data_IF_787979034598
#
_entry.id   IF_787979034598
#
_cell.length_a   1.000
_cell.length_b   1.000
_cell.length_c   1.000
_cell.angle_alpha   90.00
_cell.angle_beta   90.00
_cell.angle_gamma   90.00
#
_symmetry.space_group_name_H-M   'P 1'
#
loop_
_entity.id
_entity.type
_entity.pdbx_description
1 polymer ?
#
# COMPACT_ATOMS: atom_id res chain seq x y z
N UNK A 1 -51.91 -36.50 43.55
CA UNK A 1 -50.43 -36.04 43.18
C UNK A 1 -51.08 -34.84 42.05
N UNK A 2 -50.94 -33.50 42.57
CA UNK A 2 -51.25 -32.39 41.11
C UNK A 2 -50.44 -31.08 40.97
N UNK A 3 -50.24 -31.50 39.95
CA UNK A 3 -48.89 -31.21 39.23
C UNK A 3 -48.99 -29.32 39.29
N UNK A 4 -48.14 -28.36 39.78
CA UNK A 4 -48.14 -26.90 39.54
C UNK A 4 -47.29 -27.01 38.70
N UNK A 5 -47.45 -25.88 37.57
CA UNK A 5 -47.24 -25.26 36.04
C UNK A 5 -46.81 -24.12 36.75
N UNK A 6 -45.18 -24.58 35.97
CA UNK A 6 -44.41 -23.43 36.18
C UNK A 6 -44.39 -22.15 35.25
N UNK A 7 -45.07 -21.27 34.93
CA UNK A 7 -45.32 -20.09 33.89
C UNK A 7 -44.71 -18.59 34.32
N UNK A 8 -43.65 -18.35 34.49
CA UNK A 8 -43.06 -16.88 34.53
C UNK A 8 -43.88 -15.76 32.99
N UNK A 9 -44.89 -15.30 34.15
CA UNK A 9 -44.89 -13.91 33.07
C UNK A 9 -44.04 -13.15 32.64
N UNK A 10 -44.29 -12.06 31.76
CA UNK A 10 -42.76 -11.12 31.25
C UNK A 10 -42.52 -10.18 32.14
N UNK A 11 -41.41 -10.38 32.44
CA UNK A 11 -41.31 -8.72 33.55
C UNK A 11 -41.05 -7.75 32.40
N UNK A 12 -42.01 -6.61 31.95
CA UNK A 12 -42.41 -5.95 31.21
C UNK A 12 -41.53 -4.58 31.74
N UNK A 13 -40.66 -4.38 31.22
CA UNK A 13 -40.00 -3.05 30.91
C UNK A 13 -40.35 -1.46 31.79
N UNK A 14 -39.79 -1.44 33.01
CA UNK A 14 -39.84 0.13 34.01
C UNK A 14 -39.14 0.90 33.18
N UNK A 15 -40.00 1.86 32.01
CA UNK A 15 -39.40 2.69 31.13
C UNK A 15 -38.98 3.71 32.33
N UNK A 16 -37.39 4.37 32.60
CA UNK A 16 -37.35 4.85 32.82
C UNK A 16 -37.19 6.07 32.30
N UNK A 17 -37.79 7.27 31.62
CA UNK A 17 -37.96 8.03 30.82
C UNK A 17 -36.21 9.03 30.92
N UNK A 18 -35.80 8.63 31.43
CA UNK A 18 -34.50 9.42 31.89
C UNK A 18 -33.05 8.61 31.37
N UNK A 19 -33.14 7.24 31.75
CA UNK A 19 -32.51 6.53 31.10
C UNK A 19 -32.29 6.62 29.24
N UNK A 20 -33.66 6.47 28.69
CA UNK A 20 -33.83 6.36 27.25
C UNK A 20 -33.35 8.12 26.88
N UNK A 21 -33.24 9.01 27.61
CA UNK A 21 -32.71 10.49 27.30
C UNK A 21 -31.29 10.42 27.19
N UNK A 22 -30.78 9.93 28.52
CA UNK A 22 -29.17 9.60 28.75
C UNK A 22 -28.47 9.17 27.59
N UNK A 23 -28.74 7.82 26.77
CA UNK A 23 -28.71 7.21 25.95
C UNK A 23 -28.45 7.81 24.64
N UNK A 24 -29.80 8.35 24.44
CA UNK A 24 -30.10 9.15 23.07
C UNK A 24 -28.69 10.22 22.93
N UNK A 25 -28.74 10.84 24.11
CA UNK A 25 -27.65 12.04 24.54
C UNK A 25 -26.37 11.71 23.79
N UNK A 26 -25.92 10.04 24.43
CA UNK A 26 -24.82 9.21 24.42
C UNK A 26 -24.00 9.24 22.89
N UNK A 27 -25.33 8.61 22.07
CA UNK A 27 -25.67 8.24 20.82
C UNK A 27 -25.37 9.17 19.78
N UNK A 28 -25.87 10.56 19.90
CA UNK A 28 -25.63 11.60 19.81
C UNK A 28 -24.37 12.55 19.39
N UNK A 29 -23.81 12.16 20.66
CA UNK A 29 -22.68 12.91 20.81
C UNK A 29 -21.29 11.89 19.95
N UNK A 30 -21.34 11.03 20.25
CA UNK A 30 -20.81 9.56 19.69
C UNK A 30 -20.89 9.75 18.09
N UNK A 31 -21.88 10.05 17.40
CA UNK A 31 -21.94 10.21 16.24
C UNK A 31 -21.56 11.41 15.45
N UNK A 32 -21.40 12.56 16.42
CA UNK A 32 -21.22 13.64 16.26
C UNK A 32 -19.71 13.64 16.35
N UNK A 33 -19.03 13.05 17.08
CA UNK A 33 -17.45 12.51 17.37
C UNK A 33 -16.65 12.12 16.23
N UNK A 34 -17.76 10.80 15.60
CA UNK A 34 -17.46 10.18 14.68
C UNK A 34 -17.25 10.83 13.39
N UNK A 35 -18.48 12.03 12.90
CA UNK A 35 -18.24 12.58 11.97
C UNK A 35 -16.81 13.80 11.67
N UNK A 36 -16.97 14.35 13.02
CA UNK A 36 -15.50 15.15 13.12
C UNK A 36 -14.28 14.47 12.37
N UNK A 37 -14.12 13.23 13.00
CA UNK A 37 -12.53 12.41 12.61
C UNK A 37 -13.20 12.36 11.39
N UNK A 38 -13.73 11.89 10.26
CA UNK A 38 -14.06 11.49 8.79
C UNK A 38 -13.80 12.28 8.19
N UNK A 39 -14.35 13.77 8.79
CA UNK A 39 -14.29 15.00 7.84
C UNK A 39 -12.59 15.47 8.35
N UNK A 40 -12.31 15.33 9.57
CA UNK A 40 -10.82 15.82 9.54
C UNK A 40 -10.21 14.94 8.41
N UNK A 41 -9.89 14.03 8.95
CA UNK A 41 -9.21 12.42 8.19
C UNK A 41 -9.63 12.86 7.13
N UNK A 42 -10.50 12.74 6.34
CA UNK A 42 -10.45 13.20 4.81
C UNK A 42 -9.91 14.21 4.06
N UNK A 43 -9.86 15.30 5.03
CA UNK A 43 -9.36 16.59 4.38
C UNK A 43 -7.84 16.11 4.11
N UNK A 44 -7.19 16.17 5.77
CA UNK A 44 -5.67 15.55 5.67
C UNK A 44 -5.26 14.43 4.56
N UNK A 45 -6.35 13.31 4.19
CA UNK A 45 -5.64 12.48 3.28
C UNK A 45 -6.32 13.32 1.69
N UNK A 46 -6.88 13.86 1.73
CA UNK A 46 -7.14 14.71 0.18
C UNK A 46 -5.94 15.88 0.18
N UNK A 47 -5.23 16.08 1.33
CA UNK A 47 -4.17 16.95 1.27
C UNK A 47 -2.96 16.23 0.50
N UNK A 48 -2.78 15.09 1.16
CA UNK A 48 -2.02 14.12 0.45
C UNK A 48 -2.07 13.26 -0.78
N UNK A 49 -3.20 13.63 -0.90
CA UNK A 49 -3.51 12.90 -2.20
C UNK A 49 -3.35 13.90 -3.89
N UNK A 50 -3.40 15.35 -3.31
CA UNK A 50 -3.44 16.21 -4.10
C UNK A 50 -1.85 16.32 -4.50
N UNK A 51 -0.76 16.87 -3.36
CA UNK A 51 0.48 16.72 -3.60
C UNK A 51 0.84 15.32 -4.40
N UNK A 52 0.40 14.22 -4.04
CA UNK A 52 0.41 12.67 -4.91
C UNK A 52 0.52 12.95 -6.48
N UNK A 53 -0.60 13.87 -6.61
CA UNK A 53 -0.60 14.26 -8.25
C UNK A 53 0.40 15.14 -8.60
N UNK A 54 0.40 16.28 -8.04
CA UNK A 54 1.16 17.16 -8.41
C UNK A 54 2.57 16.65 -8.27
N UNK A 55 3.12 15.86 -8.13
CA UNK A 55 4.77 14.86 -8.12
C UNK A 55 4.40 13.96 -9.25
N UNK A 56 2.89 13.62 -9.71
CA UNK A 56 2.82 12.40 -11.18
C UNK A 56 2.72 13.84 -12.19
N UNK A 57 2.00 15.13 -12.17
CA UNK A 57 2.41 15.92 -13.05
C UNK A 57 3.76 16.38 -13.58
N UNK A 58 4.81 16.40 -12.21
CA UNK A 58 5.95 16.83 -12.63
C UNK A 58 6.73 15.43 -13.21
N UNK A 59 6.38 14.16 -13.03
CA UNK A 59 6.76 13.29 -14.17
C UNK A 59 6.51 13.47 -15.43
N UNK A 60 4.74 14.15 -15.38
CA UNK A 60 4.53 14.23 -17.09
C UNK A 60 5.18 15.26 -17.58
N UNK A 61 5.64 16.69 -17.05
CA UNK A 61 7.00 17.34 -17.87
C UNK A 61 8.37 16.87 -17.82
N UNK A 62 8.61 15.59 -17.59
CA UNK A 62 9.78 15.19 -18.07
C UNK A 62 9.76 15.01 -19.83
N UNK A 63 10.28 15.55 -20.66
CA UNK A 63 9.97 15.01 -22.07
C UNK A 63 10.55 13.59 -21.86
N UNK A 64 9.36 12.76 -21.67
CA UNK A 64 9.87 11.12 -22.07
C UNK A 64 10.22 10.99 -23.62
N UNK A 65 11.03 10.51 -24.29
CA UNK A 65 11.08 10.31 -25.17
C UNK A 65 9.53 9.20 -25.86
N UNK A 66 9.16 9.78 -26.79
CA UNK A 66 8.09 8.95 -27.08
C UNK A 66 7.90 7.32 -26.91
N UNK A 67 7.59 6.25 -25.84
CA UNK A 67 7.61 5.37 -26.46
C UNK A 67 5.95 5.51 -26.99
N UNK A 68 6.29 4.58 -28.15
CA UNK A 68 4.69 4.75 -28.87
C UNK A 68 3.49 4.12 -28.34
N UNK A 69 2.93 4.24 -27.56
CA UNK A 69 1.78 4.03 -27.02
C UNK A 69 0.14 4.90 -28.02
N UNK A 70 -0.34 4.13 -28.41
CA UNK A 70 -2.10 4.29 -28.76
C UNK A 70 -2.17 3.16 -27.61
N UNK A 71 -2.62 4.00 -26.29
CA UNK A 71 -3.95 3.59 -25.50
C UNK A 71 -4.98 4.38 -25.75
N UNK A 72 -5.48 3.08 -26.63
CA UNK A 72 -7.42 3.09 -26.54
C UNK A 72 -7.74 2.21 -25.56
N UNK A 73 -7.77 2.31 -24.48
CA UNK A 73 -8.87 1.46 -23.34
C UNK A 73 -10.01 1.94 -23.82
N UNK A 74 -10.73 1.71 -25.16
CA UNK A 74 -12.54 1.06 -25.04
C UNK A 74 -12.61 0.21 -24.60
N UNK A 75 -13.44 -0.22 -23.05
CA UNK A 75 -13.66 -1.33 -22.82
C UNK A 75 -14.42 -2.01 -23.44
N UNK A 76 -15.25 -1.60 -24.80
CA UNK A 76 -16.39 -1.79 -25.55
C UNK A 76 -16.08 -2.24 -27.05
N UNK A 77 -14.89 -2.44 -26.78
CA UNK A 77 -14.25 -3.25 -28.35
C UNK A 77 -14.06 -4.64 -28.00
N UNK A 78 -14.88 -5.25 -28.82
CA UNK A 78 -14.95 -7.09 -28.65
C UNK A 78 -13.37 -7.71 -29.67
N UNK A 79 -12.83 -6.76 -29.83
CA UNK A 79 -11.58 -7.17 -31.28
C UNK A 79 -10.18 -6.85 -30.71
N UNK A 80 -10.35 -6.20 -29.26
CA UNK A 80 -8.69 -5.89 -28.48
C UNK A 80 -8.32 -6.52 -28.80
N UNK A 81 -7.05 -7.35 -29.00
CA UNK A 81 -5.79 -8.15 -29.00
C UNK A 81 -5.50 -8.11 -27.45
N UNK A 82 -5.17 -9.28 -27.11
CA UNK A 82 -4.32 -10.22 -25.83
C UNK A 82 -3.62 -8.73 -25.43
N UNK A 83 -4.53 -8.55 -24.18
CA UNK A 83 -3.83 -7.82 -23.12
C UNK A 83 -2.37 -7.95 -22.87
N UNK A 84 -1.51 -7.34 -23.05
CA UNK A 84 0.20 -7.43 -22.75
C UNK A 84 0.35 -7.77 -21.20
N UNK A 85 0.51 -8.70 -20.26
CA UNK A 85 0.46 -9.88 -19.01
C UNK A 85 0.81 -8.80 -18.29
N UNK A 86 0.01 -7.96 -17.80
CA UNK A 86 0.51 -7.09 -16.26
C UNK A 86 1.42 -8.09 -15.59
N UNK A 87 2.62 -7.39 -15.49
CA UNK A 87 3.70 -7.69 -14.64
C UNK A 87 2.55 -8.52 -12.68
N UNK A 88 2.71 -9.95 -12.69
CA UNK A 88 2.25 -10.41 -11.46
C UNK A 88 2.81 -9.81 -10.33
N UNK A 89 2.86 -8.99 -10.24
CA UNK A 89 3.33 -8.34 -8.81
C UNK A 89 2.48 -8.91 -7.46
N UNK A 90 3.61 -8.98 -6.67
CA UNK A 90 3.07 -9.15 -5.04
C UNK A 90 2.69 -8.30 -4.28
N UNK A 91 1.57 -8.58 -4.64
CA UNK A 91 0.84 -7.26 -4.18
C UNK A 91 -0.03 -7.82 -1.99
N UNK A 92 0.81 -9.18 -1.86
CA UNK A 92 0.17 -9.98 -0.72
C UNK A 92 0.81 -9.09 0.88
N UNK A 93 1.51 -7.80 0.39
CA UNK A 93 2.15 -7.43 1.73
C UNK A 93 3.22 -8.36 2.36
N UNK A 94 3.89 -9.58 1.86
CA UNK A 94 4.84 -10.20 1.92
C UNK A 94 6.07 -9.37 1.14
N UNK A 95 7.44 -8.84 2.14
CA UNK A 95 8.50 -8.48 1.25
C UNK A 95 9.66 -9.39 1.76
N UNK A 96 10.78 -9.61 0.84
CA UNK A 96 12.03 -10.21 1.04
C UNK A 96 12.39 -9.62 2.58
N UNK A 97 13.16 -10.57 3.75
CA UNK A 97 13.53 -10.52 5.04
C UNK A 97 15.52 -10.10 4.66
N UNK A 98 15.72 -9.48 5.77
CA UNK A 98 16.72 -8.83 5.31
C UNK A 98 16.90 -7.29 5.54
N UNK A 99 18.70 -7.31 5.01
CA UNK A 99 18.85 -5.33 5.21
C UNK A 99 18.65 -4.84 5.95
N UNK A 100 19.27 -3.52 6.22
CA UNK A 100 19.19 -2.39 7.14
C UNK A 100 17.53 -1.65 7.64
N UNK A 101 16.88 -1.72 6.17
CA UNK A 101 15.78 -0.53 6.38
C UNK A 101 14.58 -1.74 7.43
N UNK A 102 13.58 -0.87 7.96
CA UNK A 102 12.53 -1.44 8.91
C UNK A 102 11.25 -2.00 8.08
N UNK A 103 10.54 -2.86 8.53
CA UNK A 103 9.29 -3.25 7.36
C UNK A 103 8.49 -2.66 6.48
N UNK A 104 8.26 -1.49 7.17
CA UNK A 104 7.85 -0.46 6.58
C UNK A 104 7.99 0.37 4.98
N UNK A 105 9.65 1.05 5.36
CA UNK A 105 10.33 0.94 4.58
C UNK A 105 10.88 0.18 3.60
N UNK A 106 10.66 -1.12 4.04
CA UNK A 106 11.39 -2.21 3.08
C UNK A 106 10.08 -2.45 2.31
N UNK A 107 9.34 -2.33 2.90
CA UNK A 107 7.57 -2.63 1.96
C UNK A 107 7.61 -1.52 0.79
N UNK A 108 8.00 -0.54 1.12
CA UNK A 108 7.85 0.88 0.19
C UNK A 108 8.61 0.30 -0.70
N UNK A 109 10.20 -0.05 -0.63
CA UNK A 109 11.47 -0.36 -1.82
C UNK A 109 10.97 -1.51 -2.45
N UNK A 110 10.04 -2.43 -1.79
CA UNK A 110 10.13 -3.96 -2.83
C UNK A 110 8.76 -3.50 -3.55
N UNK A 111 8.41 -2.72 -3.81
CA UNK A 111 7.21 -2.06 -4.69
C UNK A 111 7.80 -1.66 -5.78
N UNK A 112 8.91 -0.94 -5.66
CA UNK A 112 9.70 0.21 -6.78
C UNK A 112 10.55 -1.55 -7.26
N UNK A 113 11.32 -1.76 -6.66
CA UNK A 113 11.65 -3.48 -7.32
C UNK A 113 11.42 -3.91 -7.73
N UNK A 114 10.43 -4.27 -7.29
CA UNK A 114 9.14 -5.03 -8.26
C UNK A 114 9.00 -4.22 -9.35
N UNK A 115 8.51 -3.05 -9.80
CA UNK A 115 8.52 -2.46 -10.86
C UNK A 115 9.51 -2.40 -11.58
N UNK A 116 10.81 -2.34 -10.88
CA UNK A 116 11.97 -1.74 -11.94
C UNK A 116 12.52 -3.25 -11.96
N UNK A 117 12.54 -4.89 -11.63
CA UNK A 117 13.23 -5.79 -12.12
C UNK A 117 11.85 -5.89 -13.94
N UNK A 118 10.09 -5.78 -13.22
CA UNK A 118 9.71 -6.11 -14.52
C UNK A 118 10.38 -5.57 -15.72
N UNK A 119 10.46 -4.16 -15.70
CA UNK A 119 10.70 -3.85 -16.82
C UNK A 119 12.17 -4.08 -17.29
N UNK A 120 13.36 -4.69 -16.30
CA UNK A 120 14.69 -5.29 -16.73
C UNK A 120 14.09 -6.78 -17.23
N UNK A 121 13.29 -6.89 -17.14
CA UNK A 121 12.86 -8.18 -18.02
C UNK A 121 12.16 -9.53 -16.75
N UNK A 122 12.07 -8.84 -15.68
CA UNK A 122 11.44 -10.20 -14.72
C UNK A 122 10.65 -10.72 -14.73
N UNK A 123 9.94 -10.74 -15.06
CA UNK A 123 8.33 -11.68 -15.42
C UNK A 123 7.26 -11.47 -13.92
N UNK A 124 7.72 -12.12 -13.32
CA UNK A 124 6.90 -12.86 -12.38
C UNK A 124 8.18 -12.45 -10.81
N UNK A 125 8.51 -11.08 -10.40
CA UNK A 125 9.12 -10.64 -9.11
C UNK A 125 8.43 -11.85 -7.87
N UNK A 126 9.49 -12.28 -7.07
CA UNK A 126 8.70 -13.01 -6.03
C UNK A 126 9.82 -12.89 -4.68
N UNK A 127 8.55 -12.83 -3.42
CA UNK A 127 9.72 -12.63 -2.00
C UNK A 127 10.05 -13.88 -1.78
N UNK A 128 10.04 -14.65 -2.25
CA UNK A 128 10.71 -16.02 -2.17
C UNK A 128 11.67 -16.49 -3.13
N UNK A 129 12.90 -16.58 -2.21
CA UNK A 129 14.30 -16.93 -2.61
C UNK A 129 15.01 -15.28 -2.84
N UNK A 130 14.06 -14.35 -2.76
CA UNK A 130 14.97 -12.64 -3.29
C UNK A 130 15.92 -12.80 -2.11
N UNK A 131 16.87 -12.62 -2.44
CA UNK A 131 18.03 -11.86 -0.77
C UNK A 131 18.29 -10.62 -0.72
N UNK A 132 18.65 -9.75 -0.18
CA UNK A 132 19.10 -8.69 0.50
C UNK A 132 20.54 -8.77 0.83
N UNK A 133 21.24 -7.91 -0.20
CA UNK A 133 22.93 -7.76 0.35
C UNK A 133 23.06 -6.15 0.50
N UNK A 134 23.99 -6.13 1.93
CA UNK A 134 24.02 -4.57 2.23
C UNK A 134 25.56 -4.25 1.59
N UNK A 135 25.32 -2.99 0.82
CA UNK A 135 26.81 -2.86 -0.34
C UNK A 135 27.45 -2.19 0.31
N UNK A 136 26.68 -1.03 1.02
CA UNK A 136 27.12 0.19 2.05
C UNK A 136 26.14 0.18 3.26
N UNK A 137 27.20 0.01 4.21
CA UNK A 137 26.42 0.67 5.69
C UNK A 137 26.55 2.34 5.50
N UNK A 138 25.56 2.81 6.55
CA UNK A 138 25.43 3.66 6.74
C UNK A 138 25.97 4.70 6.82
N UNK A 139 26.26 5.67 5.94
CA UNK A 139 27.01 7.18 6.11
C UNK A 139 26.94 7.79 7.43
N UNK A 140 28.08 9.03 7.58
CA UNK A 140 27.76 9.56 8.26
C UNK A 140 26.32 10.54 8.86
N UNK A 141 25.72 11.08 6.87
CA UNK A 141 24.40 11.33 6.77
C UNK A 141 23.33 10.36 6.97
N UNK A 142 23.45 8.75 7.07
CA UNK A 142 22.50 7.91 7.32
C UNK A 142 22.05 7.27 6.11
N UNK A 143 22.54 7.45 5.12
CA UNK A 143 22.30 7.26 3.46
C UNK A 143 22.97 5.51 3.93
N UNK A 144 22.27 4.82 2.85
CA UNK A 144 23.29 3.39 3.04
C UNK A 144 22.77 2.54 1.76
N UNK A 145 22.91 1.84 1.01
CA UNK A 145 23.06 1.20 -0.02
C UNK A 145 22.69 -0.36 0.03
N UNK A 146 21.63 -0.66 -0.39
CA UNK A 146 21.07 -2.53 -0.49
C UNK A 146 21.20 -2.89 -2.14
N UNK A 147 21.86 -4.30 -2.04
CA UNK A 147 21.67 -5.00 -3.52
C UNK A 147 20.41 -6.06 -3.14
N UNK A 148 19.18 -6.04 -4.09
CA UNK A 148 18.48 -6.84 -4.27
C UNK A 148 18.38 -8.02 -5.02
N UNK A 149 18.81 -9.15 -4.94
CA UNK A 149 18.73 -9.80 -5.90
C UNK A 149 17.43 -10.34 -6.32
N UNK A 150 16.60 -9.99 -7.10
CA UNK A 150 14.84 -10.49 -6.87
C UNK A 150 14.88 -12.23 -7.98
N UNK A 151 14.27 -12.93 -7.21
CA UNK A 151 14.08 -14.03 -7.82
C UNK A 151 12.53 -13.98 -8.38
N UNK A 152 13.17 -14.11 -10.50
CA UNK A 152 11.91 -13.98 -11.30
C UNK A 152 10.79 -14.63 -11.43
N UNK A 153 11.27 -15.72 -10.54
CA UNK A 153 9.96 -16.85 -10.18
C UNK A 153 10.41 -18.21 -11.74
N UNK A 154 10.87 -17.51 -12.49
CA UNK A 154 11.49 -18.55 -13.81
C UNK A 154 13.01 -19.27 -13.78
N UNK A 155 13.47 -19.31 -12.49
CA UNK A 155 14.85 -19.64 -11.68
C UNK A 155 15.99 -18.25 -12.23
N UNK A 156 15.62 -17.79 -12.91
CA UNK A 156 16.75 -16.45 -12.82
C UNK A 156 16.38 -15.39 -12.05
N UNK A 157 17.67 -14.65 -11.76
CA UNK A 157 17.43 -13.22 -10.77
C UNK A 157 17.94 -12.15 -11.52
N UNK A 158 17.40 -10.81 -10.70
CA UNK A 158 17.84 -9.63 -11.57
C UNK A 158 18.02 -9.02 -10.07
N UNK A 159 19.60 -8.55 -10.25
CA UNK A 159 19.78 -7.62 -8.65
C UNK A 159 19.55 -6.01 -9.23
N UNK A 160 19.12 -5.95 -8.18
CA UNK A 160 18.64 -4.22 -8.15
C UNK A 160 19.36 -3.70 -6.96
N UNK A 161 19.91 -2.30 -7.77
CA UNK A 161 20.42 -1.79 -6.61
C UNK A 161 19.74 -0.50 -6.16
N UNK A 162 19.47 -0.25 -4.83
CA UNK A 162 18.27 0.45 -3.87
C UNK A 162 19.03 1.44 -3.00
N UNK A 163 19.44 2.88 -3.31
CA UNK A 163 19.91 3.61 -2.57
C UNK A 163 18.66 4.32 -1.30
N UNK A 164 18.70 4.23 0.02
CA UNK A 164 18.25 4.82 0.88
C UNK A 164 18.84 5.98 1.52
N UNK A 165 18.18 7.03 1.78
CA UNK A 165 18.54 8.40 2.25
C UNK A 165 17.01 8.84 3.20
N UNK A 166 18.06 9.22 4.57
CA UNK A 166 16.75 9.49 5.28
C UNK A 166 16.78 11.07 5.14
N UNK A 167 15.54 11.77 4.90
CA UNK A 167 15.09 12.90 4.57
C UNK A 167 13.93 13.44 5.43
N UNK A 168 13.99 14.42 6.26
CA UNK A 168 12.97 14.72 6.98
C UNK A 168 12.31 13.47 7.69
N UNK A 169 12.83 13.05 8.58
CA UNK A 169 12.31 11.72 9.21
C UNK A 169 11.68 11.15 8.46
N UNK A 170 11.51 10.47 7.03
CA UNK A 170 11.11 9.83 5.95
C UNK A 170 12.02 8.78 5.52
N UNK A 171 12.53 8.24 4.87
CA UNK A 171 13.55 7.43 4.47
C UNK A 171 12.73 7.68 2.68
N UNK A 172 13.80 8.20 1.75
CA UNK A 172 13.65 8.10 0.49
C UNK A 172 14.45 6.91 -0.27
N UNK A 173 13.62 6.08 -0.62
CA UNK A 173 14.10 4.69 -1.60
C UNK A 173 14.55 5.30 -3.49
N UNK A 174 15.22 5.09 -3.78
CA UNK A 174 15.28 5.47 -4.69
C UNK A 174 16.50 3.48 -5.76
N UNK A 175 15.86 3.22 -6.52
CA UNK A 175 16.55 1.95 -7.55
C UNK A 175 16.81 2.29 -8.73
N UNK A 176 18.73 1.49 -8.71
CA UNK A 176 18.70 2.70 -9.92
C UNK A 176 18.28 1.71 -11.07
N UNK A 177 18.31 2.06 -12.72
CA UNK A 177 17.00 1.49 -13.66
C UNK A 177 18.47 1.20 -14.62
N UNK A 178 17.80 0.02 -14.93
CA UNK A 178 18.87 -0.91 -15.67
C UNK A 178 19.23 -0.01 -17.29
N UNK A 179 20.17 -0.07 -17.58
CA UNK A 179 20.83 0.93 -18.35
C UNK A 179 20.73 0.57 -19.98
N UNK A 180 20.10 0.82 -20.88
CA UNK A 180 19.97 0.34 -22.27
C UNK A 180 21.14 0.05 -22.94
#
# INVERSE_FOLDING_TARGET
MESTNYNPEPQQAGTNKNRTIIIAVIVAIVLCCCCLVTVVGGYYMYQGYVQAQQAVEEFQNFEIPEFPTPMPFDQTDPNSETIPEVPNFDLTGEVPAGGLADDETRLTAWFSVQLIAAISGCETPTVDGTSINVVQQPDASGVWVEEWNVNCGNGSFSPQKVTFTPENGIVKVEVELPYP
#
